data_IF_589803602606
#
_entry.id   IF_589803602606
#
_cell.length_a   1.000
_cell.length_b   1.000
_cell.length_c   1.000
_cell.angle_alpha   90.00
_cell.angle_beta   90.00
_cell.angle_gamma   90.00
#
_symmetry.space_group_name_H-M   'P 1'
#
loop_
_entity.id
_entity.type
_entity.pdbx_description
1 polymer ?
#
# COMPACT_ATOMS: atom_id res chain seq x y z
N UNK A 1 -5.85 7.31 -22.06
CA UNK A 1 -4.67 6.79 -22.20
C UNK A 1 -3.12 8.01 -21.33
N UNK A 2 -3.13 8.78 -21.40
CA UNK A 2 -2.46 9.78 -20.86
C UNK A 2 -1.88 9.87 -19.90
N UNK A 3 -2.40 8.79 -18.48
CA UNK A 3 -2.49 8.43 -17.26
C UNK A 3 -1.32 6.93 -17.36
N UNK A 4 -0.87 6.64 -18.64
CA UNK A 4 -0.26 5.32 -18.26
C UNK A 4 1.05 5.05 -18.13
N UNK A 5 1.55 4.58 -16.86
CA UNK A 5 3.09 4.56 -16.36
C UNK A 5 3.82 4.49 -17.45
N UNK A 6 5.07 5.05 -17.52
CA UNK A 6 5.93 4.78 -18.54
C UNK A 6 7.51 4.80 -17.91
N UNK A 7 8.36 3.71 -18.15
CA UNK A 7 9.41 3.49 -17.43
C UNK A 7 10.48 4.66 -17.68
N UNK A 8 11.01 5.03 -16.49
CA UNK A 8 11.88 6.37 -16.92
C UNK A 8 10.87 7.75 -16.23
N UNK A 9 9.89 7.52 -16.45
CA UNK A 9 9.18 9.19 -16.23
C UNK A 9 8.27 8.82 -14.23
N UNK A 10 7.76 9.74 -14.04
CA UNK A 10 7.51 9.66 -12.66
C UNK A 10 6.41 9.03 -12.89
N UNK A 11 5.64 8.49 -11.27
CA UNK A 11 4.19 7.32 -11.90
C UNK A 11 3.08 8.60 -11.55
N UNK A 12 2.06 8.55 -12.03
CA UNK A 12 0.71 9.31 -11.93
C UNK A 12 0.33 9.78 -10.12
N UNK A 13 0.37 10.71 -10.18
CA UNK A 13 0.07 10.94 -8.85
C UNK A 13 -1.47 10.76 -8.04
N UNK A 14 -1.42 10.37 -6.64
CA UNK A 14 -3.12 10.00 -6.60
C UNK A 14 -2.89 10.52 -5.05
N UNK A 15 -4.10 10.97 -5.09
CA UNK A 15 -4.33 11.24 -3.12
C UNK A 15 -5.69 9.71 -2.83
N UNK A 16 -5.40 9.36 -1.71
CA UNK A 16 -6.82 8.78 -1.36
C UNK A 16 -6.45 8.70 0.21
N UNK A 17 -7.20 7.66 0.70
CA UNK A 17 -7.36 7.25 1.99
C UNK A 17 -6.64 6.14 2.20
N UNK A 18 -6.14 6.08 3.37
CA UNK A 18 -5.05 4.12 3.92
C UNK A 18 -5.33 4.51 5.48
N UNK A 19 -4.66 3.12 5.63
CA UNK A 19 -4.69 3.13 7.63
C UNK A 19 -3.28 2.65 7.70
N UNK A 20 -3.05 3.48 8.72
CA UNK A 20 -1.41 3.09 9.26
C UNK A 20 -1.50 3.12 10.82
N UNK A 21 -0.69 2.48 11.53
CA UNK A 21 -1.13 2.75 13.26
C UNK A 21 -2.71 2.15 13.62
N UNK A 22 -2.98 1.74 12.78
CA UNK A 22 -4.48 1.42 13.04
C UNK A 22 -5.32 2.92 13.19
N UNK A 23 -4.93 4.03 11.91
CA UNK A 23 -5.32 5.16 12.27
C UNK A 23 -5.99 5.96 11.31
N UNK A 24 -6.55 5.67 10.14
CA UNK A 24 -7.24 6.76 9.25
C UNK A 24 -6.72 8.15 8.92
N UNK A 25 -6.04 8.02 7.34
CA UNK A 25 -5.06 9.54 6.78
C UNK A 25 -5.55 9.15 5.64
N UNK A 26 -5.23 10.45 4.79
CA UNK A 26 -4.92 10.80 3.91
C UNK A 26 -3.64 10.21 3.09
N UNK A 27 -3.37 9.47 1.89
CA UNK A 27 -2.60 8.86 1.07
C UNK A 27 -2.00 9.91 -0.23
N UNK A 28 -0.92 10.97 0.06
CA UNK A 28 -0.67 11.27 -1.55
C UNK A 28 0.85 11.46 -1.71
N UNK A 29 0.65 10.18 -3.06
CA UNK A 29 2.02 10.15 -3.68
C UNK A 29 3.22 11.39 -3.48
N UNK A 30 2.62 12.36 -4.32
CA UNK A 30 3.33 13.49 -4.17
C UNK A 30 4.25 14.13 -2.97
N UNK A 31 3.56 13.84 -2.01
CA UNK A 31 3.84 13.95 -0.57
C UNK A 31 5.43 13.33 -0.23
N UNK A 32 5.76 12.10 -0.71
CA UNK A 32 7.32 11.89 -0.87
C UNK A 32 8.18 12.20 -1.91
N UNK A 33 7.63 12.96 -2.80
CA UNK A 33 8.82 13.89 -3.94
C UNK A 33 9.78 14.57 -3.51
N UNK A 34 10.76 13.85 -3.69
CA UNK A 34 12.37 14.74 -3.49
C UNK A 34 12.69 14.34 -1.78
N UNK A 35 11.62 13.62 -1.08
CA UNK A 35 12.14 12.97 0.06
C UNK A 35 12.18 11.36 0.24
N UNK A 36 11.59 10.35 -0.79
CA UNK A 36 11.79 9.15 -0.34
C UNK A 36 11.93 8.07 -1.88
N UNK A 37 11.83 7.42 -2.20
CA UNK A 37 11.29 6.45 -3.20
C UNK A 37 10.10 5.66 -2.64
N UNK A 38 9.43 5.52 -3.54
CA UNK A 38 8.44 4.87 -3.27
C UNK A 38 7.69 3.35 -4.05
N UNK A 39 7.83 2.41 -2.68
CA UNK A 39 7.65 1.27 -3.34
C UNK A 39 6.11 1.02 -3.33
N UNK A 40 5.39 0.79 -4.63
CA UNK A 40 3.80 0.53 -4.78
C UNK A 40 3.80 -1.02 -4.98
N UNK A 41 3.32 -1.48 -3.86
CA UNK A 41 2.50 -2.94 -3.84
C UNK A 41 1.34 -3.16 -3.95
N UNK A 42 0.74 -3.76 -4.97
CA UNK A 42 -0.75 -4.09 -5.23
C UNK A 42 -1.07 -5.50 -4.78
N UNK A 43 -2.02 -5.91 -4.42
CA UNK A 43 -2.49 -6.87 -4.25
C UNK A 43 -4.35 -7.17 -4.34
N UNK A 44 -4.48 -8.36 -4.66
CA UNK A 44 -5.60 -8.34 -4.98
C UNK A 44 -7.01 -7.98 -4.10
N UNK A 45 -6.83 -8.50 -2.90
CA UNK A 45 -7.86 -8.45 -1.91
C UNK A 45 -7.27 -8.66 -0.55
N UNK A 46 -8.17 -8.25 0.59
CA UNK A 46 -7.90 -8.33 2.11
C UNK A 46 -8.57 -10.18 2.07
N UNK A 47 -8.14 -10.32 3.01
CA UNK A 47 -8.23 -11.62 3.64
C UNK A 47 -8.49 -13.08 2.17
N UNK A 48 -7.33 -12.74 1.57
CA UNK A 48 -7.30 -13.79 0.43
C UNK A 48 -6.04 -14.51 1.09
N UNK A 49 -5.92 -16.01 0.35
CA UNK A 49 -5.23 -17.13 1.08
C UNK A 49 -3.46 -16.64 0.16
N UNK A 50 -3.30 -15.61 -0.41
CA UNK A 50 -1.60 -14.98 -1.33
C UNK A 50 -1.27 -14.45 -0.68
N UNK A 51 -1.89 -13.56 -0.09
CA UNK A 51 -1.38 -12.01 0.48
C UNK A 51 -0.76 -12.00 1.63
N UNK A 52 -1.28 -12.61 2.56
CA UNK A 52 -0.69 -12.27 3.78
C UNK A 52 0.66 -12.31 4.48
N UNK A 53 0.96 -13.62 3.70
CA UNK A 53 2.65 -13.69 3.51
C UNK A 53 3.34 -12.81 3.45
N UNK A 54 3.45 -12.59 2.17
CA UNK A 54 4.35 -11.56 1.52
C UNK A 54 3.87 -10.15 1.95
N UNK A 55 2.85 -9.53 2.32
CA UNK A 55 2.47 -8.17 3.22
C UNK A 55 3.27 -8.61 4.48
N UNK A 56 3.60 -9.28 5.17
CA UNK A 56 3.88 -9.46 6.48
C UNK A 56 5.33 -9.20 6.50
N UNK A 57 6.10 -9.96 5.56
CA UNK A 57 7.35 -10.29 4.99
C UNK A 57 8.39 -8.73 4.84
N UNK A 58 7.91 -8.13 4.24
CA UNK A 58 8.06 -6.67 3.79
C UNK A 58 7.74 -6.10 5.20
N UNK A 59 7.29 -5.74 5.82
CA UNK A 59 6.96 -5.28 7.11
C UNK A 59 8.23 -5.30 8.01
N UNK A 60 8.35 -6.81 7.98
CA UNK A 60 9.45 -7.56 8.70
C UNK A 60 10.63 -6.65 8.56
N UNK A 61 10.86 -7.05 6.95
CA UNK A 61 11.88 -6.54 6.37
C UNK A 61 12.45 -4.81 6.27
N UNK A 62 11.53 -4.09 7.51
CA UNK A 62 10.93 -2.47 6.92
C UNK A 62 12.41 -1.44 7.38
N UNK A 63 13.47 -2.02 8.04
CA UNK A 63 14.49 -1.36 8.08
C UNK A 63 15.55 -1.26 7.06
N UNK A 64 15.28 -2.20 6.00
CA UNK A 64 16.12 -2.76 4.78
C UNK A 64 15.43 -1.45 4.29
N UNK A 65 14.23 -1.33 4.11
CA UNK A 65 13.57 -0.35 2.93
C UNK A 65 14.14 1.55 3.34
N UNK A 66 13.98 1.45 4.80
CA UNK A 66 14.24 2.93 5.57
C UNK A 66 15.49 3.21 4.97
N UNK A 67 16.33 2.28 5.19
CA UNK A 67 17.99 2.42 4.96
C UNK A 67 18.21 2.91 3.25
N UNK A 68 17.35 2.26 2.44
CA UNK A 68 17.41 3.04 1.37
C UNK A 68 16.17 4.19 0.89
N UNK A 69 16.46 4.62 2.40
CA UNK A 69 14.86 5.98 1.86
C UNK A 69 13.94 5.93 0.90
N UNK A 70 12.87 4.24 1.11
CA UNK A 70 12.16 3.68 0.59
C UNK A 70 10.79 3.62 1.53
N UNK A 71 9.59 4.14 1.13
CA UNK A 71 8.43 4.27 1.87
C UNK A 71 7.63 3.26 0.91
N UNK A 72 6.59 1.77 1.61
CA UNK A 72 6.07 0.71 1.33
C UNK A 72 4.52 1.20 1.14
N UNK A 73 3.92 1.30 0.45
CA UNK A 73 2.77 1.44 0.63
C UNK A 73 1.67 0.59 -0.80
N UNK A 74 1.18 -0.11 0.38
CA UNK A 74 0.12 -2.22 0.11
C UNK A 74 -1.46 -1.29 -0.44
N UNK A 75 -1.50 -1.57 -1.54
CA UNK A 75 -2.82 -0.80 -2.58
C UNK A 75 -3.66 -2.08 -2.41
N UNK A 76 -4.80 -2.30 -2.37
CA UNK A 76 -5.96 -2.66 -2.89
C UNK A 76 -7.16 -2.10 -2.89
N UNK A 77 -8.27 -2.48 -3.59
CA UNK A 77 -9.54 -2.07 -4.01
C UNK A 77 -9.95 -2.35 -2.57
N UNK A 78 -9.83 -2.59 -1.98
CA UNK A 78 -10.57 -3.02 0.10
C UNK A 78 -11.08 -1.49 0.30
N UNK A 79 -11.92 -1.16 1.11
CA UNK A 79 -12.26 0.11 1.94
C UNK A 79 -11.52 0.32 3.09
N UNK A 80 -10.98 1.58 3.32
CA UNK A 80 -10.24 1.40 4.75
C UNK A 80 -10.92 0.53 5.98
N UNK A 81 -12.17 1.06 5.86
CA UNK A 81 -12.76 -0.53 6.95
C UNK A 81 -12.43 -1.18 6.93
N UNK A 82 -12.39 -2.49 5.91
CA UNK A 82 -11.52 -3.55 5.48
C UNK A 82 -10.16 -3.52 5.97
N UNK A 83 -9.34 -2.77 5.90
CA UNK A 83 -7.82 -2.54 5.78
C UNK A 83 -7.55 -2.27 7.38
N UNK A 84 -8.32 -1.64 7.92
CA UNK A 84 -8.48 -1.67 9.58
C UNK A 84 -8.72 -3.14 10.24
N UNK A 85 -9.95 -3.99 9.67
CA UNK A 85 -10.09 -5.17 10.20
C UNK A 85 -9.12 -5.75 10.01
N UNK A 86 -8.37 -6.20 8.83
CA UNK A 86 -7.54 -6.89 8.40
C UNK A 86 -6.11 -6.80 9.20
N UNK A 87 -5.86 -5.32 9.54
CA UNK A 87 -4.78 -5.37 10.41
C UNK A 87 -4.67 -5.96 12.14
N UNK A 88 -6.58 -5.73 12.13
CA UNK A 88 -6.79 -5.70 14.15
C UNK A 88 -6.79 -6.93 14.36
N UNK A 89 -7.02 -7.94 13.15
CA UNK A 89 -6.83 -9.72 13.48
C UNK A 89 -5.53 -10.21 13.10
N UNK A 90 -4.97 -11.37 14.45
CA UNK A 90 -3.38 -11.66 13.96
C UNK A 90 -3.77 -12.66 12.87
N UNK A 91 -2.32 -13.26 12.85
CA UNK A 91 -1.92 -13.95 11.28
C UNK A 91 -2.84 -15.67 12.13
N UNK A 92 -3.73 -16.03 13.03
CA UNK A 92 -4.08 -17.40 13.63
C UNK A 92 -5.49 -16.77 13.21
N UNK A 93 -5.71 -15.58 13.36
CA UNK A 93 -7.67 -15.33 12.73
C UNK A 93 -7.64 -14.62 11.24
N UNK A 94 -6.41 -15.17 10.53
CA UNK A 94 -6.53 -14.77 9.18
C UNK A 94 -6.37 -13.47 8.80
N UNK A 95 -5.53 -12.71 10.24
CA UNK A 95 -5.55 -11.35 9.41
C UNK A 95 -3.89 -10.63 9.09
N UNK A 96 -3.52 -9.60 9.51
CA UNK A 96 -2.34 -9.42 9.35
C UNK A 96 -1.65 -9.47 10.67
N UNK A 97 -2.52 -8.67 11.39
CA UNK A 97 -1.27 -8.12 12.53
C UNK A 97 -0.91 -6.54 12.59
N UNK A 98 -0.76 -6.11 13.08
CA UNK A 98 0.06 -4.81 12.83
C UNK A 98 1.45 -4.52 11.73
N UNK A 99 1.75 -4.10 10.45
CA UNK A 99 2.45 -3.72 9.68
C UNK A 99 3.03 -2.14 10.00
N UNK A 100 3.73 -2.20 9.53
CA UNK A 100 5.19 -1.10 9.32
C UNK A 100 5.03 0.02 8.05
N UNK A 101 4.05 -0.27 7.77
CA UNK A 101 3.40 0.74 6.32
C UNK A 101 2.09 0.37 6.10
N UNK A 102 1.52 1.83 5.33
CA UNK A 102 0.46 2.03 5.31
C UNK A 102 -0.72 1.12 4.53
N UNK A 103 -1.53 0.57 4.74
CA UNK A 103 -2.47 -0.37 3.87
C UNK A 103 -3.23 0.67 2.96
N UNK A 104 -3.28 0.59 1.86
CA UNK A 104 -4.12 2.02 0.68
C UNK A 104 -5.28 1.73 0.07
N UNK A 105 -6.21 2.41 -0.32
CA UNK A 105 -7.84 1.74 -0.70
C UNK A 105 -7.67 2.99 -2.10
N UNK A 106 -7.62 1.66 -2.91
CA UNK A 106 -8.36 2.02 -4.56
C UNK A 106 -9.84 1.47 -4.66
N UNK A 107 -10.46 1.95 -4.25
CA UNK A 107 -12.02 1.53 -3.89
C UNK A 107 -12.48 1.92 -5.51
N UNK A 108 -12.16 2.81 -6.38
CA UNK A 108 -12.78 3.03 -8.29
C UNK A 108 -11.43 2.21 -8.87
N UNK A 109 -10.55 1.78 -8.60
CA UNK A 109 -9.39 1.12 -9.07
C UNK A 109 -9.06 2.34 -9.97
N UNK A 110 -9.03 3.38 -9.68
CA UNK A 110 -8.11 4.71 -10.19
C UNK A 110 -6.67 4.56 -10.02
N UNK A 111 -5.87 4.47 -8.95
CA UNK A 111 -4.41 4.36 -9.42
C UNK A 111 -3.96 3.12 -9.79
N UNK A 112 -4.65 1.79 -9.62
CA UNK A 112 -4.48 0.89 -10.42
C UNK A 112 -4.64 0.79 -11.62
N UNK A 113 -5.78 1.33 -12.43
CA UNK A 113 -5.59 1.53 -13.61
C UNK A 113 -4.74 2.52 -13.96
N UNK A 114 -4.25 3.45 -13.68
CA UNK A 114 -3.24 4.62 -13.50
C UNK A 114 -1.85 4.17 -13.42
N UNK A 115 -1.26 3.03 -13.18
CA UNK A 115 0.21 2.49 -12.35
C UNK A 115 0.41 1.17 -12.96
N UNK A 116 -0.39 0.29 -13.23
CA UNK A 116 -0.46 -0.74 -13.66
C UNK A 116 -0.53 -0.89 -15.32
N UNK A 117 0.89 -1.52 -15.54
CA UNK A 117 1.22 -1.73 -17.56
C UNK A 117 0.87 -1.23 -17.83
#
# INVERSE_FOLDING_TARGET
>A
MDNLPQIGKMAPNFLTVGIYKNKLGKIRLSDYHGKKYVLLVFYPANFTSVSPTELVQLSHRINDFRQLSTQILAISTDSPFSHLHYLLLNQSQGGLGPLHYPLVSDLNQTISKNTIY
#
